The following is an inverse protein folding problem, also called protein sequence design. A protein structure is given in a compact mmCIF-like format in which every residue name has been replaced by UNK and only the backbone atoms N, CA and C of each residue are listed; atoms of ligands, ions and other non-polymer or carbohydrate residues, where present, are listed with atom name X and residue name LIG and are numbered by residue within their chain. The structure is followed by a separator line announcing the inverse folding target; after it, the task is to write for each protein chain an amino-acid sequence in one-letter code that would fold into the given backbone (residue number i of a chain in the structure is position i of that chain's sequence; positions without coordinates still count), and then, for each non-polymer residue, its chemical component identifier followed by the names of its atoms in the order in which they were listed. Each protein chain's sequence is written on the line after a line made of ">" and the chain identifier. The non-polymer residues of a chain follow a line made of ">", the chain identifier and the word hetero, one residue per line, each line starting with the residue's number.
data_IF_529668304194
#
_entry.id   IF_529668304194
#
_cell.length_a   1.000
_cell.length_b   1.000
_cell.length_c   1.000
_cell.angle_alpha   90.00
_cell.angle_beta   90.00
_cell.angle_gamma   90.00
#
_symmetry.space_group_name_H-M   'P 1'
#
loop_
_entity.id
_entity.type
_entity.pdbx_description
1 polymer ?
#
# COMPACT_ATOMS: atom_id res chain seq x y z
N UNK A 1 -3.73 -12.13 5.10
CA UNK A 1 -4.09 -12.18 4.33
C UNK A 1 -4.86 -12.72 4.36
N UNK A 2 -5.78 -13.85 4.50
CA UNK A 2 -7.26 -14.43 4.47
C UNK A 2 -8.04 -13.48 5.24
N UNK A 3 -7.84 -12.83 6.20
CA UNK A 3 -8.63 -11.48 6.41
C UNK A 3 -9.22 -10.49 5.22
N UNK A 4 -7.76 -10.06 4.65
CA UNK A 4 -8.29 -9.00 3.40
C UNK A 4 -8.55 -10.09 2.45
N UNK A 5 -8.54 -11.26 2.21
CA UNK A 5 -9.20 -11.65 1.02
C UNK A 5 -10.41 -12.04 1.00
N UNK A 6 -10.80 -12.50 2.48
CA UNK A 6 -12.43 -12.51 2.50
C UNK A 6 -12.97 -11.08 2.49
N UNK A 7 -12.47 -10.42 2.76
CA UNK A 7 -13.10 -8.93 2.79
C UNK A 7 -13.14 -8.00 1.43
N UNK A 8 -11.94 -8.31 0.72
CA UNK A 8 -12.27 -7.74 -1.20
C UNK A 8 -12.80 -8.42 -1.41
N UNK A 9 -13.16 -9.82 -1.32
CA UNK A 9 -12.92 -11.04 -2.28
C UNK A 9 -12.71 -11.91 -3.73
N UNK A 10 -11.34 -11.04 -2.90
CA UNK A 10 -9.72 -11.93 -3.76
C UNK A 10 -9.35 -12.91 -3.01
N UNK A 11 -9.46 -14.04 -3.48
CA UNK A 11 -9.16 -15.37 -3.14
C UNK A 11 -8.52 -15.91 -4.24
N UNK A 12 -7.30 -15.14 -4.82
CA UNK A 12 -6.34 -15.99 -5.98
C UNK A 12 -5.54 -16.81 -4.69
N UNK A 13 -5.18 -17.77 -5.15
CA UNK A 13 -4.48 -18.53 -4.17
C UNK A 13 -3.10 -18.27 -3.76
N UNK A 14 -2.63 -17.30 -4.74
CA UNK A 14 -1.22 -16.65 -4.46
C UNK A 14 -0.83 -15.79 -2.69
N UNK A 15 -2.17 -15.31 -2.44
CA UNK A 15 -2.35 -15.01 -1.25
C UNK A 15 -2.89 -15.60 0.00
N UNK A 16 -2.45 -16.89 -0.20
CA UNK A 16 -3.30 -17.87 0.97
C UNK A 16 -3.06 -19.46 0.91
N UNK A 17 -2.63 -19.99 -0.03
CA UNK A 17 -1.56 -21.23 -0.69
C UNK A 17 -0.20 -21.35 -0.84
N UNK A 18 0.60 -21.82 0.38
CA UNK A 18 1.75 -21.91 0.14
C UNK A 18 2.16 -22.77 -1.12
N UNK A 19 1.34 -23.83 -1.29
CA UNK A 19 1.57 -25.17 -2.64
C UNK A 19 1.40 -24.84 -3.74
N UNK A 20 0.15 -23.67 -4.10
CA UNK A 20 0.07 -22.87 -5.23
C UNK A 20 1.36 -21.81 -5.37
N UNK A 21 1.25 -20.67 -3.99
CA UNK A 21 2.85 -19.95 -4.50
C UNK A 21 4.06 -20.26 -5.02
N UNK A 22 4.06 -21.22 -4.30
CA UNK A 22 5.75 -22.25 -4.77
C UNK A 22 5.62 -22.71 -6.27
N UNK A 23 4.61 -23.32 -6.77
CA UNK A 23 3.95 -23.99 -7.68
C UNK A 23 4.10 -22.89 -8.83
N UNK A 24 4.28 -21.68 -8.73
CA UNK A 24 4.12 -20.26 -9.63
C UNK A 24 5.76 -19.84 -9.63
N UNK A 25 6.22 -20.69 -9.07
CA UNK A 25 7.76 -19.56 -8.62
C UNK A 25 8.33 -18.89 -7.31
N UNK A 26 7.06 -18.48 -6.58
CA UNK A 26 7.40 -17.96 -5.26
C UNK A 26 8.33 -18.46 -3.91
N UNK A 27 8.33 -17.88 -3.55
CA UNK A 27 9.11 -18.73 -2.46
C UNK A 27 8.15 -18.64 -1.02
N UNK A 28 6.91 -17.93 -0.47
CA UNK A 28 6.04 -17.83 -0.02
C UNK A 28 4.68 -17.35 -0.98
N UNK A 29 3.45 -17.48 0.42
CA UNK A 29 2.45 -16.45 -0.26
C UNK A 29 2.34 -15.29 -0.05
N UNK A 30 2.20 -14.09 -0.80
CA UNK A 30 2.17 -12.56 -1.28
C UNK A 30 0.86 -11.67 -0.75
N UNK A 31 1.21 -10.64 -0.16
CA UNK A 31 0.02 -9.69 0.49
C UNK A 31 -0.47 -9.70 -1.42
N UNK A 32 -2.13 -8.89 -1.06
CA UNK A 32 -2.60 -8.03 -2.38
C UNK A 32 -1.96 -7.21 -2.04
N UNK A 33 -1.69 -6.32 -3.24
CA UNK A 33 -1.50 -5.06 -4.08
C UNK A 33 -2.36 -4.19 -3.57
N UNK A 34 -3.48 -4.28 -3.53
CA UNK A 34 -4.93 -3.41 -2.97
C UNK A 34 -4.68 -2.76 -1.73
N UNK A 35 -4.24 -4.34 -0.65
CA UNK A 35 -4.41 -3.99 0.24
C UNK A 35 -3.20 -2.68 0.77
N UNK A 36 -1.76 -3.17 0.28
CA UNK A 36 -0.77 -2.10 0.35
C UNK A 36 -1.14 -1.25 0.55
N UNK A 37 -1.84 -0.46 -1.09
CA UNK A 37 -2.61 1.08 -1.24
C UNK A 37 -3.81 1.09 -0.06
N UNK A 38 -4.31 0.31 0.30
CA UNK A 38 -5.31 0.49 1.27
C UNK A 38 -4.68 0.99 2.80
N UNK A 39 -3.17 0.24 3.33
CA UNK A 39 -2.33 1.14 3.40
C UNK A 39 -1.93 2.60 4.10
N UNK A 40 -1.78 2.76 2.66
CA UNK A 40 -1.20 4.18 1.81
C UNK A 40 -2.54 4.68 2.50
N UNK A 41 -3.63 4.49 1.76
CA UNK A 41 -5.22 4.96 2.22
C UNK A 41 -5.30 5.51 3.68
N UNK A 42 -4.74 4.79 4.32
CA UNK A 42 -5.47 4.78 5.50
C UNK A 42 -3.98 6.23 6.27
N UNK A 43 -2.85 6.21 5.86
CA UNK A 43 -2.07 7.30 6.43
C UNK A 43 -2.61 8.54 5.69
N UNK A 44 -2.91 8.58 4.03
CA UNK A 44 -3.61 9.46 3.68
C UNK A 44 -4.66 10.23 4.15
N UNK A 45 -5.23 9.11 4.81
CA UNK A 45 -6.81 10.07 5.84
C UNK A 45 -6.42 10.08 7.28
N UNK A 46 -5.52 9.79 7.62
CA UNK A 46 -5.22 10.05 8.77
C UNK A 46 -4.08 11.18 9.01
N UNK A 47 -3.70 12.19 7.59
CA UNK A 47 -3.09 13.44 7.40
C UNK A 47 -4.24 14.95 7.09
N UNK A 48 -4.96 13.76 5.79
CA UNK A 48 -6.21 14.79 5.46
C UNK A 48 -7.45 14.15 5.87
N UNK A 49 -8.72 14.98 6.00
CA UNK A 49 -10.28 14.63 6.27
C UNK A 49 -10.47 14.09 4.57
N UNK A 50 -11.30 12.53 4.62
CA UNK A 50 -11.33 11.81 3.08
C UNK A 50 -12.35 12.92 2.04
N UNK A 51 -12.97 13.66 2.89
CA UNK A 51 -13.52 14.53 2.23
C UNK A 51 -12.97 15.29 1.54
N UNK A 52 -11.76 15.28 1.64
CA UNK A 52 -10.69 16.49 0.68
C UNK A 52 -10.04 15.71 -0.44
N UNK A 53 -10.28 14.16 -0.29
CA UNK A 53 -9.89 13.82 -1.36
C UNK A 53 -10.50 13.93 -2.33
N UNK A 54 -9.50 14.19 -3.74
CA UNK A 54 -9.82 14.00 -4.95
C UNK A 54 -9.47 13.16 -5.78
N UNK A 55 -8.10 12.61 -5.87
CA UNK A 55 -7.37 11.56 -6.42
C UNK A 55 -6.63 10.74 -5.62
N UNK A 56 -6.49 9.74 -5.91
CA UNK A 56 -5.53 8.70 -5.40
C UNK A 56 -4.95 7.78 -6.62
N UNK A 57 -3.96 7.74 -6.50
CA UNK A 57 -3.49 6.75 -7.74
C UNK A 57 -2.03 6.49 -7.37
N UNK A 58 -1.69 5.11 -8.12
CA UNK A 58 -0.34 4.88 -7.01
C UNK A 58 0.26 3.51 -8.52
N UNK A 59 1.21 3.27 -8.51
CA UNK A 59 1.89 1.90 -9.14
C UNK A 59 2.30 0.65 -8.12
N UNK A 60 1.95 -0.35 -8.21
CA UNK A 60 2.71 -1.17 -7.60
C UNK A 60 4.15 -1.71 -8.32
N UNK A 61 4.94 -1.37 -7.17
CA UNK A 61 6.48 -1.41 -7.89
C UNK A 61 6.98 -2.63 -7.06
N UNK A 62 6.66 -3.66 -6.36
CA UNK A 62 7.47 -4.63 -5.71
C UNK A 62 6.22 -5.65 -4.70
N UNK A 63 6.61 -6.89 -4.48
CA UNK A 63 5.75 -7.70 -4.11
C UNK A 63 5.81 -7.65 -2.14
N UNK A 64 5.58 -7.77 -1.69
CA UNK A 64 5.13 -7.69 -0.11
C UNK A 64 5.30 -9.40 0.46
N UNK A 65 5.61 -9.64 0.98
CA UNK A 65 5.67 -11.09 1.61
C UNK A 65 5.29 -10.74 3.08
N UNK A 66 4.70 -11.69 3.61
CA UNK A 66 4.15 -11.68 5.06
C UNK A 66 5.07 -11.70 6.05
N UNK A 67 5.06 -11.52 7.29
CA UNK A 67 6.21 -12.31 8.37
C UNK A 67 5.57 -13.82 8.53
N UNK A 68 6.38 -14.77 8.73
CA UNK A 68 6.54 -15.73 9.21
C UNK A 68 6.30 -15.89 10.48
N UNK A 69 5.50 -16.35 10.79
CA UNK A 69 5.19 -16.66 12.86
C UNK A 69 6.26 -17.58 13.31
N UNK A 70 6.67 -18.44 12.68
CA UNK A 70 7.73 -19.43 13.21
C UNK A 70 8.90 -18.59 13.44
N UNK A 71 9.44 -17.35 12.03
CA UNK A 71 10.90 -16.78 12.25
C UNK A 71 10.43 -15.43 11.81
N UNK A 72 9.29 -14.99 13.48
CA UNK A 72 9.13 -13.54 13.32
C UNK A 72 10.30 -12.73 13.15
N UNK A 73 11.54 -12.93 14.07
CA UNK A 73 12.77 -12.23 14.46
C UNK A 73 12.71 -11.17 12.91
N UNK A 74 13.62 -12.11 12.14
CA UNK A 74 13.84 -12.16 10.61
C UNK A 74 13.11 -12.02 9.56
N UNK A 75 11.70 -11.76 9.91
CA UNK A 75 10.94 -11.87 8.25
C UNK A 75 9.81 -10.81 9.12
N UNK A 76 9.75 -9.92 10.15
CA UNK A 76 9.19 -8.97 10.02
C UNK A 76 9.32 -7.98 9.40
N UNK A 77 10.27 -7.36 9.06
CA UNK A 77 10.69 -6.44 8.06
C UNK A 77 10.30 -6.00 6.84
N UNK A 78 10.59 -7.58 6.20
CA UNK A 78 9.49 -7.44 4.78
C UNK A 78 8.34 -7.27 4.75
N UNK A 79 7.44 -6.90 5.97
CA UNK A 79 6.12 -6.77 6.38
C UNK A 79 5.89 -5.76 6.58
N UNK A 80 6.79 -5.10 7.59
CA UNK A 80 6.36 -3.32 8.18
C UNK A 80 6.65 -2.42 7.07
N UNK A 81 5.50 -2.17 6.89
CA UNK A 81 5.58 -0.83 6.02
C UNK A 81 5.09 0.62 6.28
N UNK A 82 6.16 1.23 5.72
CA UNK A 82 6.04 2.78 6.20
C UNK A 82 5.69 3.59 4.96
N UNK A 83 5.11 4.40 5.65
CA UNK A 83 4.20 5.43 4.17
C UNK A 83 4.79 6.79 4.43
N UNK A 84 5.51 7.64 3.24
CA UNK A 84 5.94 8.89 3.54
C UNK A 84 5.53 9.39 2.29
N UNK A 85 4.97 10.91 3.10
CA UNK A 85 4.34 11.64 1.30
C UNK A 85 4.70 13.14 1.98
N UNK A 86 5.54 13.53 0.10
CA UNK A 86 5.60 15.09 0.49
C UNK A 86 5.07 15.96 -0.43
N UNK A 87 4.62 16.97 -0.13
CA UNK A 87 4.05 18.21 -0.86
C UNK A 87 5.12 18.61 -2.27
N UNK A 88 4.52 18.44 -3.09
CA UNK A 88 5.11 19.17 -4.54
C UNK A 88 4.61 19.99 -5.36
N UNK A 89 3.19 20.41 -5.30
CA UNK A 89 2.78 21.15 -5.79
C UNK A 89 1.57 21.81 -5.15
N UNK A 90 1.55 23.03 -4.94
CA UNK A 90 -0.22 23.94 -4.79
C UNK A 90 -0.56 24.32 -6.09
N UNK A 91 -1.94 24.27 -6.13
CA UNK A 91 -2.46 24.88 -7.17
C UNK A 91 -4.06 25.23 -6.98
N UNK A 92 -4.47 25.78 -8.16
CA UNK A 92 -6.17 26.23 -7.81
C UNK A 92 -6.70 25.15 -9.26
N UNK A 93 -7.75 25.02 -8.89
CA UNK A 93 -9.05 23.86 -9.62
C UNK A 93 -10.23 23.87 -9.69
N UNK A 94 -10.86 24.08 -10.12
CA UNK A 94 -12.30 24.12 -9.91
C UNK A 94 -12.90 25.09 -8.75
N UNK A 95 -11.97 26.13 -8.86
CA UNK A 95 -12.09 26.95 -7.33
C UNK A 95 -11.71 26.54 -6.03
N UNK A 96 -11.17 25.71 -6.34
CA UNK A 96 -10.71 25.06 -4.99
C UNK A 96 -9.10 25.01 -4.67
N UNK A 97 -8.44 25.66 -3.70
CA UNK A 97 -7.27 25.42 -3.89
C UNK A 97 -6.60 23.96 -3.31
N UNK A 98 -5.78 23.32 -3.70
CA UNK A 98 -5.47 22.12 -3.78
C UNK A 98 -3.75 21.82 -3.91
N UNK A 99 -3.56 20.82 -3.11
CA UNK A 99 -2.33 20.70 -3.41
C UNK A 99 -2.16 19.20 -3.78
N UNK A 100 -1.01 18.22 -4.06
CA UNK A 100 -0.39 17.26 -4.58
C UNK A 100 0.50 16.66 -3.75
N UNK A 101 0.53 15.91 -3.75
CA UNK A 101 1.48 15.19 -2.39
C UNK A 101 1.89 13.65 -3.17
N UNK A 102 3.17 13.48 -3.35
CA UNK A 102 3.95 12.66 -3.63
C UNK A 102 3.80 11.24 -2.41
N UNK A 103 3.79 10.10 -3.00
CA UNK A 103 3.83 9.17 -1.70
C UNK A 103 4.90 7.64 -2.26
N UNK A 104 5.20 7.43 -1.13
CA UNK A 104 6.19 6.05 -1.17
C UNK A 104 5.62 5.17 -0.23
N UNK A 105 5.38 4.08 -0.26
CA UNK A 105 5.35 2.94 0.48
C UNK A 105 6.55 2.10 0.24
N UNK A 106 7.28 1.43 1.82
CA UNK A 106 8.40 1.17 1.15
C UNK A 106 8.21 -0.17 2.74
N UNK A 107 8.92 -1.18 2.63
CA UNK A 107 9.32 -2.24 3.76
C UNK A 107 10.42 -2.00 4.46
N UNK A 108 10.63 -2.12 5.94
CA UNK A 108 11.73 -1.61 6.77
C UNK A 108 13.11 -2.04 5.91
N UNK A 109 13.29 -2.91 4.83
CA UNK A 109 14.42 -3.33 4.11
C UNK A 109 14.80 -2.27 2.94
N UNK A 110 14.16 -1.53 2.46
CA UNK A 110 14.31 -0.31 1.97
C UNK A 110 13.36 -0.57 0.65
N UNK A 111 12.90 -1.85 1.01
CA UNK A 111 12.17 -2.53 -0.74
C UNK A 111 10.98 -1.85 -1.03
N UNK A 112 10.32 -0.76 -2.35
CA UNK A 112 9.63 0.11 -2.31
C UNK A 112 8.52 -1.01 -2.79
N UNK A 113 7.01 -0.76 -2.26
CA UNK A 113 6.25 -1.70 -2.75
C UNK A 113 5.16 -0.87 -3.60
N UNK A 114 4.94 0.22 -3.51
CA UNK A 114 4.05 1.01 -4.59
C UNK A 114 4.77 2.84 -4.27
N UNK A 115 4.67 3.75 -5.40
CA UNK A 115 4.44 4.99 -5.43
C UNK A 115 3.77 5.18 -6.18
N UNK A 116 3.33 6.57 -6.06
CA UNK A 116 2.15 7.63 -6.54
C UNK A 116 2.01 8.71 -5.90
N UNK A 117 0.54 9.45 -6.11
CA UNK A 117 0.57 10.61 -5.53
C UNK A 117 -1.00 10.91 -5.19
N UNK A 118 -1.38 11.86 -4.58
CA UNK A 118 -3.08 12.21 -4.39
C UNK A 118 -3.26 13.85 -4.65
N UNK A 119 -4.63 14.08 -4.71
CA UNK A 119 -4.72 15.24 -4.93
C UNK A 119 -5.81 15.30 -3.29
N UNK A 120 -5.56 16.55 -2.99
CA UNK A 120 -6.64 16.97 -2.06
C UNK A 120 -6.84 18.36 -1.97
N UNK A 121 -8.17 19.01 -1.40
CA UNK A 121 -8.34 20.05 -1.42
C UNK A 121 -8.12 20.76 0.03
N UNK A 122 -7.58 22.10 -0.09
CA UNK A 122 -7.45 22.47 1.52
C UNK A 122 -8.40 23.19 1.80
N UNK A 123 -8.93 23.06 2.97
CA UNK A 123 -10.08 23.61 3.74
C UNK A 123 -10.31 25.50 3.69
#
# INVERSE_FOLDING_TARGET
>A
LVRYAGASGDFNPLHHDETFARAVGLETVISHGMFIMGIAGEALTAWIDNKHLRKFSVHFMGMTQPADLDDFENTKNRATITVTGKVVEKFEENGEKRIRCDIIAEDALGSRKLSGYFIAALP
#
